data_IF_200869486980
#
_entry.id   IF_200869486980
#
_cell.length_a   1.000
_cell.length_b   1.000
_cell.length_c   1.000
_cell.angle_alpha   90.00
_cell.angle_beta   90.00
_cell.angle_gamma   90.00
#
_symmetry.space_group_name_H-M   'P 1'
#
loop_
_entity.id
_entity.type
_entity.pdbx_description
1 polymer ?
#
# COMPACT_ATOMS: atom_id res chain seq x y z
N UNK A 1 -30.96 7.38 -6.44
CA UNK A 1 -30.00 6.72 -6.77
C UNK A 1 -29.10 6.82 -5.78
N UNK A 2 -28.87 6.19 -4.36
CA UNK A 2 -28.14 6.46 -3.17
C UNK A 2 -26.88 6.45 -3.22
N UNK A 3 -25.65 7.21 -3.38
CA UNK A 3 -24.44 7.00 -3.55
C UNK A 3 -23.86 6.74 -2.29
N UNK A 4 -23.49 5.50 -2.29
CA UNK A 4 -22.79 4.47 -1.12
C UNK A 4 -21.68 5.18 -1.34
N UNK A 5 -21.40 6.60 -0.04
CA UNK A 5 -20.25 7.29 0.26
C UNK A 5 -19.33 6.36 1.46
N UNK A 6 -18.29 5.28 0.79
CA UNK A 6 -17.28 4.66 1.76
C UNK A 6 -16.61 6.08 2.76
N UNK A 7 -16.50 5.37 3.93
CA UNK A 7 -15.44 5.86 5.08
C UNK A 7 -14.14 5.50 4.72
N UNK A 8 -13.09 6.49 5.46
CA UNK A 8 -11.91 6.21 5.03
C UNK A 8 -10.92 5.16 5.50
N UNK A 9 -11.62 4.28 6.60
CA UNK A 9 -11.73 3.53 7.09
C UNK A 9 -11.68 1.98 6.19
N UNK A 10 -12.74 2.39 5.29
CA UNK A 10 -13.52 1.10 4.68
C UNK A 10 -12.77 1.22 3.28
N UNK A 11 -12.44 2.27 2.56
CA UNK A 11 -11.52 2.35 1.44
C UNK A 11 -9.81 1.85 1.88
N UNK A 12 -9.38 2.09 3.14
CA UNK A 12 -8.04 1.59 3.89
C UNK A 12 -8.12 -0.05 3.69
N UNK A 13 -8.90 -0.57 4.76
CA UNK A 13 -9.55 -1.95 4.53
C UNK A 13 -9.36 -2.63 2.98
N UNK A 14 -10.65 -2.19 2.18
CA UNK A 14 -10.57 -2.84 1.02
C UNK A 14 -8.88 -2.54 0.52
N UNK A 15 -8.54 -1.57 0.31
CA UNK A 15 -6.61 -1.43 -0.60
C UNK A 15 -6.19 -2.45 0.47
N UNK A 16 -5.70 -2.54 1.67
CA UNK A 16 -5.05 -3.38 2.52
C UNK A 16 -5.51 -5.29 2.01
N UNK A 17 -6.84 -5.34 1.93
CA UNK A 17 -7.21 -6.74 1.48
C UNK A 17 -6.62 -7.06 0.31
N UNK A 18 -6.77 -6.35 -1.18
CA UNK A 18 -6.69 -6.17 -2.66
C UNK A 18 -5.15 -6.13 -3.02
N UNK A 19 -4.17 -5.31 -2.23
CA UNK A 19 -3.16 -5.64 -1.92
C UNK A 19 -2.38 -6.54 -1.74
N UNK A 20 -2.66 -7.21 -0.42
CA UNK A 20 -2.33 -8.69 0.12
C UNK A 20 -2.43 -9.46 -1.21
N UNK A 21 -3.55 -9.54 -1.72
CA UNK A 21 -4.24 -10.53 -3.02
C UNK A 21 -3.64 -10.47 -4.07
N UNK A 22 -3.10 -9.17 -4.59
CA UNK A 22 -2.12 -8.77 -5.74
C UNK A 22 -0.58 -9.28 -5.40
N UNK A 23 -0.15 -9.20 -4.43
CA UNK A 23 1.06 -9.53 -3.62
C UNK A 23 1.17 -10.77 -4.01
N UNK A 24 0.24 -12.19 -3.49
CA UNK A 24 0.48 -13.01 -3.77
C UNK A 24 -0.06 -13.39 -4.93
N UNK A 25 -0.47 -13.21 -5.85
CA UNK A 25 -1.31 -13.48 -7.49
C UNK A 25 0.18 -13.45 -7.87
N UNK A 26 0.86 -12.11 -7.97
CA UNK A 26 1.56 -11.64 -8.59
C UNK A 26 3.11 -11.91 -8.30
N UNK A 27 3.39 -12.31 -7.24
CA UNK A 27 4.62 -12.58 -6.53
C UNK A 27 4.93 -13.81 -5.90
N UNK A 28 3.84 -14.75 -5.50
CA UNK A 28 3.42 -15.67 -4.59
C UNK A 28 3.58 -15.76 -3.72
N UNK A 29 3.80 -14.45 -2.86
CA UNK A 29 4.12 -14.39 -1.30
C UNK A 29 2.64 -13.42 -1.13
N UNK A 30 2.24 -13.57 0.05
CA UNK A 30 1.43 -13.15 0.90
C UNK A 30 1.72 -12.38 2.04
N UNK A 31 2.05 -11.30 2.02
CA UNK A 31 2.43 -10.34 2.99
C UNK A 31 1.31 -10.29 4.11
N UNK A 32 2.27 -10.36 5.31
CA UNK A 32 1.47 -10.76 6.95
C UNK A 32 0.45 -9.64 6.99
N UNK A 33 1.13 -8.52 6.96
CA UNK A 33 0.60 -7.33 7.43
C UNK A 33 0.42 -5.93 6.55
N UNK A 34 -0.58 -5.69 6.08
CA UNK A 34 -0.96 -4.71 5.27
C UNK A 34 -1.52 -3.30 6.11
N UNK A 35 -0.93 -2.40 5.69
CA UNK A 35 -1.36 -1.10 6.64
C UNK A 35 -1.81 -0.27 5.33
N UNK A 36 -2.86 0.32 5.40
CA UNK A 36 -3.34 1.32 4.76
C UNK A 36 -3.57 2.75 5.69
N UNK A 37 -2.60 3.68 5.27
CA UNK A 37 -3.74 5.05 6.02
C UNK A 37 -3.93 6.19 5.39
N UNK A 38 -4.96 6.94 5.26
CA UNK A 38 -4.98 8.33 4.28
C UNK A 38 -4.52 9.34 5.69
N UNK A 39 -3.69 10.41 5.00
CA UNK A 39 -3.50 11.72 5.50
C UNK A 39 -3.19 12.60 4.16
N UNK A 40 -4.39 13.79 4.65
CA UNK A 40 -4.74 14.75 3.13
C UNK A 40 -5.29 13.81 1.82
N UNK A 41 -4.22 14.33 0.90
CA UNK A 41 -4.20 13.82 -0.30
C UNK A 41 -3.43 12.67 -0.77
N UNK A 42 -2.87 11.93 0.40
CA UNK A 42 -2.00 11.18 0.55
C UNK A 42 -2.43 10.20 1.21
N UNK A 43 -1.87 8.84 0.69
CA UNK A 43 -2.10 7.41 1.20
C UNK A 43 -0.63 6.84 1.91
N UNK A 44 -0.25 6.46 2.52
CA UNK A 44 0.91 5.26 3.08
C UNK A 44 0.99 3.77 3.17
N UNK A 45 0.86 3.50 2.78
CA UNK A 45 1.04 1.67 2.75
C UNK A 45 2.25 1.50 3.18
N UNK A 46 2.19 0.19 3.85
CA UNK A 46 2.86 -0.23 4.93
C UNK A 46 2.67 -1.85 5.08
N UNK A 47 3.35 -2.65 4.08
CA UNK A 47 3.70 -3.73 4.16
C UNK A 47 4.54 -4.53 4.97
N UNK A 48 4.26 -5.95 5.80
CA UNK A 48 5.24 -6.77 6.41
C UNK A 48 5.12 -8.16 5.57
N UNK A 49 6.54 -8.69 6.11
CA UNK A 49 6.62 -10.10 5.17
C UNK A 49 6.70 -10.12 3.62
N UNK A 50 7.44 -9.11 3.28
CA UNK A 50 7.37 -8.84 1.38
C UNK A 50 8.28 -10.05 0.74
N UNK A 51 9.10 -10.43 1.54
CA UNK A 51 10.38 -11.19 1.08
C UNK A 51 10.08 -12.50 -0.01
N UNK A 52 10.07 -12.53 -1.42
CA UNK A 52 9.79 -13.47 -2.37
C UNK A 52 10.63 -14.34 -2.34
N UNK A 53 10.18 -15.99 -2.16
CA UNK A 53 10.73 -17.00 -2.12
C UNK A 53 12.50 -17.00 -2.88
N UNK A 54 12.78 -16.32 -3.84
CA UNK A 54 13.37 -16.03 -5.05
C UNK A 54 14.15 -14.88 -4.35
N UNK A 55 13.91 -14.29 -4.05
CA UNK A 55 15.04 -13.17 -2.84
C UNK A 55 15.69 -13.60 -1.79
N UNK A 56 14.90 -14.32 -0.93
CA UNK A 56 15.41 -15.07 0.29
C UNK A 56 16.33 -16.10 0.11
N UNK A 57 16.58 -17.30 -1.30
CA UNK A 57 17.19 -17.58 -1.96
C UNK A 57 18.62 -16.67 -2.00
N UNK A 58 18.31 -15.58 -2.83
CA UNK A 58 19.64 -15.12 -3.55
C UNK A 58 20.37 -14.01 -1.78
N UNK A 59 19.65 -13.91 -0.44
CA UNK A 59 19.99 -13.48 0.41
C UNK A 59 20.20 -14.37 1.38
N UNK A 60 20.11 -15.73 0.97
CA UNK A 60 20.87 -16.72 1.99
C UNK A 60 22.11 -17.27 1.36
N UNK A 61 22.49 -16.69 0.08
CA UNK A 61 24.02 -16.28 -0.86
C UNK A 61 24.61 -15.90 -0.76
N UNK A 62 24.18 -14.67 0.11
CA UNK A 62 25.38 -13.70 0.15
C UNK A 62 25.26 -12.79 -0.97
N UNK A 63 23.85 -12.83 -2.01
CA UNK A 63 23.87 -12.17 -3.26
C UNK A 63 22.68 -10.87 -2.94
N UNK A 64 23.23 -10.32 -2.01
CA UNK A 64 22.39 -8.97 -1.69
C UNK A 64 22.20 -8.01 -2.86
N UNK A 65 22.75 -7.71 -3.41
CA UNK A 65 22.66 -6.90 -4.32
C UNK A 65 22.14 -7.39 -5.79
N UNK A 66 22.07 -9.03 -5.61
CA UNK A 66 20.83 -9.44 -7.10
C UNK A 66 19.70 -9.57 -6.57
N UNK A 67 19.41 -9.75 -5.16
CA UNK A 67 18.10 -9.40 -4.32
C UNK A 67 17.11 -8.35 -4.38
N UNK A 68 18.09 -7.27 -4.45
CA UNK A 68 17.75 -5.81 -4.24
C UNK A 68 17.73 -5.31 -5.59
N UNK A 69 18.41 -5.90 -7.00
CA UNK A 69 18.10 -5.73 -8.58
C UNK A 69 16.74 -6.50 -8.69
N UNK A 70 16.19 -7.30 -8.04
CA UNK A 70 15.20 -8.10 -8.14
C UNK A 70 13.99 -7.36 -7.58
N UNK A 71 14.32 -7.04 -6.68
CA UNK A 71 13.44 -6.17 -5.67
C UNK A 71 12.50 -5.05 -6.94
N UNK A 72 13.71 -4.54 -7.15
CA UNK A 72 13.34 -3.10 -7.97
C UNK A 72 12.80 -3.16 -9.33
N UNK A 73 13.20 -4.22 -9.79
CA UNK A 73 12.39 -4.55 -10.95
C UNK A 73 10.72 -5.32 -10.99
N UNK A 74 10.93 -5.64 -9.54
CA UNK A 74 9.44 -6.79 -9.33
C UNK A 74 8.25 -5.39 -8.69
N UNK A 75 9.24 -4.22 -7.90
CA UNK A 75 8.24 -2.59 -7.79
C UNK A 75 8.02 -2.18 -8.81
N UNK A 76 9.08 -1.91 -9.87
CA UNK A 76 8.76 -1.14 -11.12
C UNK A 76 7.49 -1.98 -11.96
N UNK A 77 7.07 -3.52 -11.91
CA UNK A 77 6.53 -4.54 -12.94
C UNK A 77 4.77 -4.20 -11.72
N UNK A 78 5.02 -4.04 -10.28
CA UNK A 78 3.33 -3.87 -10.02
C UNK A 78 3.58 -2.45 -9.55
N UNK A 79 3.96 -1.64 -9.54
CA UNK A 79 3.72 -0.10 -9.63
C UNK A 79 2.02 0.10 -10.50
N UNK A 80 2.09 -0.08 -12.00
CA UNK A 80 1.45 0.27 -12.48
C UNK A 80 -0.07 -0.58 -11.83
N UNK A 81 -0.32 -1.95 -11.38
CA UNK A 81 -1.41 -2.46 -11.17
C UNK A 81 -1.50 -2.09 -9.77
N UNK A 82 -0.96 -1.51 -8.70
CA UNK A 82 -0.82 -1.01 -7.35
C UNK A 82 -1.82 0.51 -7.87
N UNK A 83 -1.04 1.68 -8.76
CA UNK A 83 -1.89 2.45 -9.59
C UNK A 83 -3.72 2.47 -9.95
N UNK A 84 -3.55 1.63 -10.61
CA UNK A 84 -4.84 0.91 -11.20
C UNK A 84 -5.74 0.71 -10.13
N UNK A 85 -5.12 0.09 -8.79
CA UNK A 85 -6.19 -0.44 -8.02
C UNK A 85 -6.54 0.60 -6.83
N UNK A 86 -5.89 1.40 -6.82
CA UNK A 86 -5.78 2.44 -5.86
C UNK A 86 -6.67 3.27 -6.08
N UNK A 87 -6.77 4.01 -7.97
CA UNK A 87 -7.44 4.70 -8.34
C UNK A 87 -8.86 4.07 -8.37
N UNK A 88 -8.90 2.70 -8.88
CA UNK A 88 -10.77 2.04 -8.88
C UNK A 88 -11.30 2.10 -7.28
N UNK A 89 -10.36 1.96 -6.06
CA UNK A 89 -11.29 1.38 -5.33
C UNK A 89 -11.41 3.08 -4.35
N UNK A 90 -10.24 4.35 -4.82
CA UNK A 90 -10.14 5.49 -4.02
C UNK A 90 -11.38 6.47 -4.52
N UNK A 91 -11.46 5.80 -6.10
CA UNK A 91 -11.90 6.91 -6.25
C UNK A 91 -11.21 8.49 -7.06
N UNK A 92 -10.27 8.09 -6.69
CA UNK A 92 -9.24 9.67 -6.84
C UNK A 92 -7.70 9.21 -7.46
N UNK A 93 -7.60 10.25 -8.85
CA UNK A 93 -6.83 10.01 -9.93
C UNK A 93 -5.13 9.80 -8.91
N UNK A 94 -4.27 8.61 -9.40
CA UNK A 94 -3.03 8.52 -8.56
C UNK A 94 -2.01 9.82 -9.20
N UNK A 95 -1.09 10.74 -8.71
CA UNK A 95 -0.35 11.80 -9.55
C UNK A 95 1.12 10.99 -9.64
N UNK A 96 1.24 10.13 -8.63
CA UNK A 96 2.80 9.50 -8.07
C UNK A 96 2.20 8.50 -6.85
N UNK A 97 3.06 7.66 -7.23
CA UNK A 97 3.48 6.46 -6.15
C UNK A 97 5.01 6.18 -5.95
N UNK A 98 5.24 6.27 -5.12
CA UNK A 98 6.94 6.00 -4.47
C UNK A 98 7.10 4.69 -3.59
N UNK A 99 8.10 4.17 -3.71
CA UNK A 99 7.77 2.97 -3.14
C UNK A 99 9.41 2.36 -2.80
N UNK A 100 9.66 2.14 -1.69
CA UNK A 100 11.14 1.13 -1.39
C UNK A 100 10.50 -0.30 -0.52
N UNK A 101 11.52 -0.83 -0.45
CA UNK A 101 11.63 -2.21 0.35
C UNK A 101 12.62 -2.21 1.01
N UNK A 102 13.09 -2.54 2.40
CA UNK A 102 14.07 -2.91 3.25
C UNK A 102 13.93 -4.27 3.23
N UNK A 103 14.77 -5.52 2.60
CA UNK A 103 14.47 -6.76 2.65
C UNK A 103 15.33 -6.93 3.93
N UNK A 104 16.22 -6.37 4.52
CA UNK A 104 17.27 -6.67 5.63
C UNK A 104 15.49 -6.98 6.78
N UNK A 105 14.82 -6.09 6.73
CA UNK A 105 13.59 -5.91 7.79
C UNK A 105 12.29 -6.58 7.37
N UNK A 106 12.57 -6.87 6.19
CA UNK A 106 11.41 -7.40 5.13
C UNK A 106 10.73 -7.10 5.12
N UNK A 107 10.44 -5.43 5.40
CA UNK A 107 9.15 -4.36 5.27
C UNK A 107 9.14 -3.38 3.83
N UNK A 108 8.24 -3.31 3.17
CA UNK A 108 7.62 -2.25 2.48
C UNK A 108 6.52 -0.94 2.32
N UNK A 109 7.37 0.42 2.40
CA UNK A 109 6.65 1.14 2.16
C UNK A 109 6.26 1.88 1.40
N UNK A 110 4.90 2.38 0.94
CA UNK A 110 5.13 3.00 -0.40
C UNK A 110 4.37 4.52 -0.01
N UNK A 111 4.16 5.62 -0.60
CA UNK A 111 3.52 6.45 -0.63
C UNK A 111 3.08 6.99 -1.91
N UNK A 112 1.64 7.23 -1.73
CA UNK A 112 0.69 7.61 -2.52
C UNK A 112 0.22 9.12 -2.61
N UNK A 113 0.31 9.78 -3.23
CA UNK A 113 0.04 11.56 -4.08
C UNK A 113 -1.42 11.50 -4.57
N UNK A 114 -2.24 12.33 -4.06
CA UNK A 114 -3.25 11.49 -4.76
C UNK A 114 -4.01 13.22 -5.65
N UNK A 115 -4.77 12.95 -6.81
CA UNK A 115 -4.83 14.25 -7.35
C UNK A 115 -5.80 15.27 -6.70
N UNK A 116 -6.89 14.57 -6.14
CA UNK A 116 -7.82 15.15 -4.62
C UNK A 116 -7.54 14.54 -3.61
N UNK A 117 -8.39 14.81 -2.91
CA UNK A 117 -9.18 14.43 -1.61
C UNK A 117 -9.89 13.27 -1.76
N UNK A 118 -10.07 12.44 -1.57
CA UNK A 118 -11.21 10.96 -2.14
C UNK A 118 -12.33 11.43 -1.41
N UNK A 119 -13.47 11.27 -1.93
CA UNK A 119 -14.88 11.77 -1.49
C UNK A 119 -15.13 11.03 -0.16
N UNK A 120 -14.56 11.35 1.16
CA UNK A 120 -14.62 10.33 2.26
C UNK A 120 -15.04 11.07 3.10
N UNK A 121 -15.79 10.58 3.76
CA UNK A 121 -16.54 11.28 5.08
C UNK A 121 -15.82 11.06 6.09
N UNK A 122 -14.77 11.87 7.04
CA UNK A 122 -13.60 11.58 7.70
C UNK A 122 -14.48 12.08 8.64
N UNK A 123 -15.67 10.69 9.49
CA UNK A 123 -15.99 10.37 10.96
C UNK A 123 -15.23 10.85 12.23
N UNK A 124 -14.39 11.55 12.14
CA UNK A 124 -13.30 11.84 13.69
C UNK A 124 -13.18 13.41 13.56
N UNK A 125 -13.83 14.38 14.19
CA UNK A 125 -13.77 14.97 15.05
C UNK A 125 -15.12 15.41 15.79
N UNK A 126 -15.31 14.83 17.00
CA UNK A 126 -15.92 14.87 17.95
C UNK A 126 -15.22 15.95 19.10
N UNK A 127 -15.16 17.50 19.08
CA UNK A 127 -14.56 17.73 19.72
C UNK A 127 -14.83 17.28 21.71
N UNK A 128 -14.28 16.65 22.22
CA UNK A 128 -13.90 16.42 23.28
C UNK A 128 -14.22 17.85 24.17
N UNK A 129 -15.34 18.56 24.42
CA UNK A 129 -15.49 19.43 24.78
C UNK A 129 -14.71 19.66 26.60
N UNK A 130 -14.22 20.93 26.54
CA UNK A 130 -13.60 20.76 27.65
C UNK A 130 -14.63 21.03 29.03
N UNK A 131 -14.40 20.12 30.04
CA UNK A 131 -15.73 20.06 31.53
C UNK A 131 -14.51 20.47 32.31
N UNK A 132 -14.50 21.74 32.73
CA UNK A 132 -14.54 22.61 33.98
C UNK A 132 -13.68 21.96 34.97
#
# INVERSE_FOLDING_TARGET
MSEVTLTSRQIERSLSQQIQAIYKDQLGVRPEKVVCHFFDQKLAIVLEKVTTPSEQLLLSNDRVESAKKMRSHLDAALKPRLIELIEEISGAAVKTLLSDTDLTYDVSGMIVVLGDVPPVQNVESVPKSRQT
#
